data_IF_664802365476
#
_entry.id   IF_664802365476
#
_cell.length_a   1.000
_cell.length_b   1.000
_cell.length_c   1.000
_cell.angle_alpha   90.00
_cell.angle_beta   90.00
_cell.angle_gamma   90.00
#
_symmetry.space_group_name_H-M   'P 1'
#
loop_
_entity.id
_entity.type
_entity.pdbx_description
1 polymer ?
#
# COMPACT_ATOMS: atom_id res chain seq x y z
N UNK A 1 4.25 19.98 -10.00
CA UNK A 1 5.39 19.96 -8.80
C UNK A 1 5.31 18.24 -8.86
N UNK A 2 6.43 17.51 -7.91
CA UNK A 2 6.62 16.09 -7.72
C UNK A 2 6.59 15.80 -6.17
N UNK A 3 5.23 14.68 -6.48
CA UNK A 3 4.97 14.16 -4.72
C UNK A 3 5.27 13.00 -4.89
N UNK A 4 5.37 12.31 -3.26
CA UNK A 4 5.58 10.85 -2.87
C UNK A 4 4.56 11.28 -1.75
N UNK A 5 3.54 10.30 -2.10
CA UNK A 5 2.46 9.68 -1.35
C UNK A 5 2.51 8.34 -0.56
N UNK A 6 3.28 8.68 0.73
CA UNK A 6 3.27 7.51 1.00
C UNK A 6 3.17 7.00 2.92
N UNK A 7 1.77 6.71 3.01
CA UNK A 7 1.04 6.55 4.17
C UNK A 7 1.10 5.41 4.20
N UNK A 8 0.77 5.23 5.74
CA UNK A 8 0.41 3.70 6.17
C UNK A 8 -1.21 3.55 6.24
N UNK A 9 -1.71 2.38 6.50
CA UNK A 9 -2.89 2.06 6.32
C UNK A 9 -3.60 2.66 8.23
N UNK A 10 -5.16 3.17 7.19
CA UNK A 10 -5.94 2.90 8.63
C UNK A 10 -6.63 2.19 9.16
N UNK A 11 -5.97 1.81 10.34
CA UNK A 11 -6.56 0.35 11.19
C UNK A 11 -8.06 0.40 11.30
N UNK A 12 -8.31 -1.34 10.81
CA UNK A 12 -9.11 -1.57 10.16
C UNK A 12 -10.35 -0.87 9.73
N UNK A 13 -9.96 -0.17 8.62
CA UNK A 13 -10.92 1.01 8.03
C UNK A 13 -10.31 1.11 6.34
N UNK A 14 -9.09 1.04 6.34
CA UNK A 14 -8.32 1.13 4.65
C UNK A 14 -6.80 0.57 4.81
N UNK A 15 -6.79 0.18 3.96
CA UNK A 15 -5.16 -0.34 3.59
C UNK A 15 -4.45 0.34 3.66
N UNK A 16 -3.02 0.63 3.21
CA UNK A 16 -2.26 1.65 2.94
C UNK A 16 -2.04 2.11 1.39
N UNK A 17 -2.62 0.71 0.82
CA UNK A 17 -2.48 1.04 -0.86
C UNK A 17 -4.12 2.48 -0.79
N UNK A 18 -5.13 1.78 -0.51
CA UNK A 18 -5.84 2.41 -0.43
C UNK A 18 -5.87 4.01 -0.08
N UNK A 19 -5.74 4.30 1.42
CA UNK A 19 -5.15 5.53 1.69
C UNK A 19 -4.21 6.39 0.33
N UNK A 20 -3.44 5.70 -0.34
CA UNK A 20 -2.36 6.29 -0.91
C UNK A 20 -3.64 6.68 -2.50
N UNK A 21 -3.75 5.59 -2.76
CA UNK A 21 -4.67 6.15 -4.06
C UNK A 21 -5.55 7.39 -3.99
N UNK A 22 -6.42 7.34 -2.41
CA UNK A 22 -7.39 8.49 -2.45
C UNK A 22 -6.74 9.70 -1.79
N UNK A 23 -5.72 9.69 -1.44
CA UNK A 23 -4.84 11.11 -1.04
C UNK A 23 -4.23 11.38 -2.88
N UNK A 24 -3.58 10.53 -3.49
CA UNK A 24 -3.42 10.57 -4.87
C UNK A 24 -4.81 11.26 -5.44
N UNK A 25 -5.79 10.56 -5.56
CA UNK A 25 -6.64 11.51 -6.45
C UNK A 25 -7.24 12.70 -6.08
N UNK A 26 -7.40 12.83 -4.68
CA UNK A 26 -7.47 14.06 -4.54
C UNK A 26 -6.30 15.24 -4.21
N UNK A 27 -5.11 15.31 -4.46
CA UNK A 27 -3.94 16.10 -4.61
C UNK A 27 -4.01 16.21 -6.53
N UNK A 28 -4.86 15.71 -7.22
CA UNK A 28 -4.96 15.05 -8.73
C UNK A 28 -6.24 16.04 -8.95
N UNK A 29 -7.39 16.01 -8.07
CA UNK A 29 -8.23 17.11 -8.19
C UNK A 29 -7.89 18.59 -7.93
N UNK A 30 -6.97 18.58 -7.33
CA UNK A 30 -6.91 20.10 -6.55
C UNK A 30 -6.01 20.91 -7.70
N UNK A 31 -4.81 20.05 -8.34
CA UNK A 31 -4.28 19.99 -8.76
C UNK A 31 -3.42 19.50 -10.19
N UNK A 32 -4.09 18.78 -11.33
CA UNK A 32 -4.19 17.90 -12.60
C UNK A 32 -2.34 17.76 -12.41
N UNK A 33 -1.69 18.80 -12.46
CA UNK A 33 -0.49 18.50 -12.97
C UNK A 33 0.84 18.58 -12.09
N UNK A 34 0.11 17.67 -10.91
CA UNK A 34 0.81 17.42 -9.76
C UNK A 34 1.68 15.81 -10.47
N UNK A 35 2.91 15.52 -10.33
CA UNK A 35 3.20 14.53 -10.65
C UNK A 35 3.58 13.44 -9.18
N UNK A 36 2.65 12.36 -9.50
CA UNK A 36 2.19 11.82 -8.17
C UNK A 36 2.74 10.43 -7.91
N UNK A 37 3.75 9.92 -6.65
CA UNK A 37 4.19 8.68 -6.96
C UNK A 37 3.31 8.13 -5.19
N UNK A 38 2.68 7.07 -5.84
CA UNK A 38 2.28 6.32 -4.40
C UNK A 38 2.89 5.21 -4.07
N UNK A 39 3.13 5.26 -2.41
CA UNK A 39 4.30 4.41 -1.80
C UNK A 39 3.76 3.72 -0.83
N UNK A 40 2.65 2.69 -1.06
CA UNK A 40 2.30 2.31 0.67
C UNK A 40 3.42 1.90 1.78
N UNK A 41 2.70 2.22 2.93
CA UNK A 41 3.87 1.73 3.84
C UNK A 41 3.52 0.82 5.03
N UNK A 42 4.22 0.49 5.67
CA UNK A 42 3.37 -0.64 6.63
C UNK A 42 4.92 -0.59 7.99
N UNK A 43 4.36 -1.39 9.27
CA UNK A 43 5.35 -0.83 10.36
C UNK A 43 5.78 -2.30 11.08
N UNK A 44 5.36 -3.32 10.20
CA UNK A 44 5.23 -4.79 10.81
C UNK A 44 3.97 -5.80 11.14
N UNK A 45 3.16 -4.37 11.60
CA UNK A 45 1.99 -5.45 11.70
C UNK A 45 1.20 -5.86 10.44
N UNK A 46 -0.18 -6.00 10.99
CA UNK A 46 -1.08 -6.98 9.80
C UNK A 46 -1.17 -5.72 8.87
N UNK A 47 -1.49 -6.53 7.38
CA UNK A 47 -0.78 -5.57 6.18
C UNK A 47 0.46 -5.36 5.54
N UNK A 48 1.57 -6.21 7.02
CA UNK A 48 2.71 -6.25 6.10
C UNK A 48 3.53 -6.76 4.57
N UNK A 49 2.57 -7.66 5.00
CA UNK A 49 2.97 -8.89 3.84
C UNK A 49 2.88 -8.17 2.64
N UNK A 50 1.33 -8.17 2.43
CA UNK A 50 0.33 -6.96 1.33
C UNK A 50 1.77 -6.08 0.87
N UNK A 51 1.81 -5.14 1.24
CA UNK A 51 2.91 -3.76 0.81
C UNK A 51 4.16 -4.28 0.71
N UNK A 52 4.76 -5.21 1.02
CA UNK A 52 6.11 -5.72 0.92
C UNK A 52 5.59 -6.01 -0.48
N UNK A 53 4.65 -7.13 -0.91
CA UNK A 53 4.17 -8.16 -1.71
C UNK A 53 4.26 -7.16 -3.06
N UNK A 54 3.12 -5.89 -2.95
CA UNK A 54 3.00 -5.05 -3.76
C UNK A 54 4.51 -4.06 -4.67
N UNK A 55 5.20 -3.66 -3.36
CA UNK A 55 6.42 -3.28 -3.45
C UNK A 55 7.52 -3.96 -4.71
N UNK A 56 7.48 -5.17 -4.43
CA UNK A 56 8.44 -6.37 -5.12
C UNK A 56 7.93 -6.90 -5.92
N UNK A 57 6.97 -6.72 -6.56
CA UNK A 57 5.96 -7.42 -7.42
C UNK A 57 6.02 -8.82 -7.39
N UNK A 58 5.82 -9.02 -5.90
CA UNK A 58 5.85 -10.75 -5.66
C UNK A 58 4.12 -10.95 -5.51
N UNK A 59 4.48 -12.23 -4.99
CA UNK A 59 2.75 -12.84 -4.76
C UNK A 59 3.07 -13.73 -3.59
N UNK A 60 1.87 -13.46 -2.41
CA UNK A 60 1.26 -14.19 -1.63
C UNK A 60 0.99 -15.48 -2.08
N UNK A 61 1.55 -16.53 -1.31
CA UNK A 61 1.52 -18.11 -1.47
C UNK A 61 0.29 -18.55 -0.42
N UNK A 62 -0.77 -19.21 -0.61
CA UNK A 62 -0.79 -20.19 0.35
C UNK A 62 0.06 -20.88 1.73
N UNK A 63 -0.66 -20.52 2.69
CA UNK A 63 -0.21 -21.31 3.63
C UNK A 63 -0.12 -23.01 3.89
N UNK A 64 1.17 -23.35 2.83
CA UNK A 64 0.84 -24.84 3.26
C UNK A 64 1.17 -25.94 4.85
N UNK A 65 0.53 -26.29 5.52
CA UNK A 65 0.15 -26.83 6.10
C UNK A 65 1.53 -27.98 6.31
N UNK A 66 2.21 -27.87 7.48
CA UNK A 66 3.05 -29.12 7.65
C UNK A 66 2.17 -29.83 8.34
N UNK A 67 1.23 -30.53 7.77
CA UNK A 67 1.41 -32.38 8.61
C UNK A 67 2.77 -32.63 8.88
N UNK A 68 3.39 -33.09 9.58
CA UNK A 68 4.46 -33.88 10.10
C UNK A 68 3.66 -34.69 10.36
N UNK A 69 3.86 -35.96 9.72
CA UNK A 69 3.46 -37.43 10.26
C UNK A 69 3.50 -37.69 11.52
#
# INVERSE_FOLDING_TARGET
MKLLVAPNSFKETLSAQDVARVIGQGLKRADPSFCITELPLADGGKGTADVITQALNGRLGPLMSSTKP
#
